data_IF_871523835544
#
_entry.id   IF_871523835544
#
_cell.length_a   1.000
_cell.length_b   1.000
_cell.length_c   1.000
_cell.angle_alpha   90.00
_cell.angle_beta   90.00
_cell.angle_gamma   90.00
#
_symmetry.space_group_name_H-M   'P 1'
#
loop_
_entity.id
_entity.type
_entity.pdbx_description
1 polymer ?
#
# COMPACT_ATOMS: atom_id res chain seq x y z
N UNK A 1 -3.42 -1.17 7.57
CA UNK A 1 -2.56 -1.81 8.86
C UNK A 1 -1.45 -1.13 9.38
N UNK A 2 -0.17 -1.45 8.60
CA UNK A 2 1.25 -1.12 9.28
C UNK A 2 1.06 0.36 9.56
N UNK A 3 0.51 1.62 8.67
CA UNK A 3 0.94 2.55 8.94
C UNK A 3 -0.26 2.76 10.37
N UNK A 4 -1.79 2.63 10.05
CA UNK A 4 -2.04 2.22 11.58
C UNK A 4 -1.57 2.13 12.60
N UNK A 5 -0.80 1.03 12.72
CA UNK A 5 -0.11 0.45 13.97
C UNK A 5 1.32 1.18 14.41
N UNK A 6 1.76 2.15 13.32
CA UNK A 6 2.87 3.09 13.66
C UNK A 6 2.25 4.20 14.44
N UNK A 7 0.99 4.92 13.51
CA UNK A 7 0.79 5.73 14.11
C UNK A 7 0.42 5.59 15.86
N UNK A 8 -0.17 4.38 16.13
CA UNK A 8 -0.79 3.73 17.44
C UNK A 8 0.45 3.65 18.49
N UNK A 9 1.37 3.20 18.23
CA UNK A 9 2.60 2.51 19.08
C UNK A 9 3.88 3.41 19.30
N UNK A 10 3.46 4.55 17.99
CA UNK A 10 4.79 5.12 18.04
C UNK A 10 6.63 5.03 18.69
N UNK A 11 6.93 3.64 18.36
CA UNK A 11 7.76 3.30 18.89
C UNK A 11 9.15 3.77 18.30
N UNK A 12 9.74 4.26 19.02
CA UNK A 12 11.34 5.21 18.43
C UNK A 12 12.33 4.14 17.90
N UNK A 13 13.04 4.18 16.62
CA UNK A 13 14.01 3.75 16.12
C UNK A 13 14.73 3.20 17.34
N UNK A 14 15.61 1.52 16.91
CA UNK A 14 16.84 1.14 17.61
C UNK A 14 18.05 1.92 18.03
N UNK A 15 18.02 2.93 17.17
CA UNK A 15 19.62 3.45 17.68
C UNK A 15 19.12 4.51 18.31
N UNK A 16 18.15 5.10 18.44
CA UNK A 16 17.26 5.92 19.41
C UNK A 16 17.13 5.58 21.07
N UNK A 17 17.65 4.28 21.14
CA UNK A 17 16.70 3.86 22.42
C UNK A 17 18.17 2.98 22.68
N UNK A 18 19.43 2.83 21.90
CA UNK A 18 20.29 2.03 22.50
C UNK A 18 21.25 2.21 21.68
N UNK A 19 22.60 2.95 22.34
CA UNK A 19 23.55 3.78 21.80
C UNK A 19 24.48 2.32 21.18
N UNK A 20 24.51 1.47 21.34
CA UNK A 20 25.12 -0.17 20.89
C UNK A 20 24.75 -0.01 19.44
N UNK A 21 23.75 0.29 18.84
CA UNK A 21 22.93 0.12 17.90
C UNK A 21 23.40 0.90 16.76
N UNK A 22 24.47 0.96 15.86
CA UNK A 22 25.20 1.75 14.99
C UNK A 22 24.33 1.85 13.55
N UNK A 23 23.42 2.38 12.73
CA UNK A 23 22.52 1.91 11.84
C UNK A 23 23.68 2.48 10.37
N UNK A 24 23.25 1.37 9.76
CA UNK A 24 24.39 1.77 8.11
C UNK A 24 23.46 3.62 7.87
N UNK A 25 24.56 4.27 7.35
CA UNK A 25 24.29 5.44 7.33
C UNK A 25 23.71 5.99 5.76
N UNK A 26 23.96 5.15 4.64
CA UNK A 26 22.99 5.21 3.86
C UNK A 26 21.38 4.41 3.93
N UNK A 27 21.25 3.94 5.36
CA UNK A 27 19.84 3.38 5.48
C UNK A 27 19.36 4.58 6.55
N UNK A 28 19.50 5.59 6.47
CA UNK A 28 19.46 6.98 7.79
C UNK A 28 17.87 7.41 6.69
N UNK A 29 18.04 7.98 5.49
CA UNK A 29 17.60 8.84 4.63
C UNK A 29 15.66 8.19 4.58
N UNK A 30 15.69 6.51 4.39
CA UNK A 30 14.63 6.08 4.06
C UNK A 30 14.00 5.44 5.13
N UNK A 31 14.97 5.96 6.14
CA UNK A 31 14.22 4.82 8.16
C UNK A 31 13.52 6.49 8.62
N UNK A 32 12.70 7.00 7.64
CA UNK A 32 11.75 8.23 8.43
C UNK A 32 10.43 7.56 9.04
N UNK A 33 10.29 8.01 9.97
CA UNK A 33 8.85 7.20 10.63
C UNK A 33 8.99 6.78 11.77
N UNK A 34 8.18 5.81 12.50
CA UNK A 34 8.47 4.90 13.58
C UNK A 34 8.68 3.53 13.26
N UNK A 35 9.55 2.73 14.50
CA UNK A 35 9.60 1.84 13.85
C UNK A 35 8.89 0.81 13.63
N UNK A 36 7.71 0.48 14.57
CA UNK A 36 7.08 -0.75 14.65
C UNK A 36 5.78 -0.39 14.01
N UNK A 37 5.43 -1.42 13.39
CA UNK A 37 5.96 -2.44 12.61
C UNK A 37 6.77 -2.11 11.50
N UNK A 38 7.42 -3.14 10.97
CA UNK A 38 8.61 -2.78 9.92
C UNK A 38 7.74 -2.74 8.52
N UNK A 39 7.33 -1.88 7.95
CA UNK A 39 7.32 -1.68 6.42
C UNK A 39 7.30 -2.01 5.08
N UNK A 40 9.06 -2.74 5.26
CA UNK A 40 9.71 -3.40 4.22
C UNK A 40 9.07 -4.57 4.50
N UNK A 41 9.24 -5.27 5.68
CA UNK A 41 8.90 -7.01 5.92
C UNK A 41 7.10 -6.62 6.02
N UNK A 42 6.79 -6.01 5.81
CA UNK A 42 5.11 -6.02 5.47
C UNK A 42 4.64 -6.16 3.49
N UNK A 43 5.83 -5.12 3.65
CA UNK A 43 5.90 -5.24 1.85
C UNK A 43 6.02 -6.81 1.24
N UNK A 44 6.87 -7.21 1.38
CA UNK A 44 7.82 -8.66 1.57
C UNK A 44 6.99 -9.17 1.67
N UNK A 45 5.99 -9.42 2.56
CA UNK A 45 4.92 -10.54 2.89
C UNK A 45 3.39 -10.46 1.82
N UNK A 46 3.55 -8.71 1.69
CA UNK A 46 2.21 -8.67 0.91
C UNK A 46 2.59 -9.13 -0.80
N UNK A 47 3.85 -9.53 -1.02
CA UNK A 47 3.88 -9.57 -2.48
C UNK A 47 4.71 -10.67 -2.57
N UNK A 48 5.66 -11.17 -1.68
CA UNK A 48 6.33 -12.56 -1.72
C UNK A 48 5.50 -13.72 -1.11
N UNK A 49 5.49 -13.15 -0.20
CA UNK A 49 4.71 -14.00 1.16
C UNK A 49 3.29 -14.23 0.26
N UNK A 50 2.31 -13.29 -0.01
CA UNK A 50 1.24 -13.88 -1.21
C UNK A 50 1.46 -15.14 -2.19
N UNK A 51 2.51 -14.53 -3.14
CA UNK A 51 3.18 -15.02 -4.29
C UNK A 51 3.24 -16.89 -3.39
N UNK A 52 3.69 -17.05 -2.51
CA UNK A 52 4.15 -18.19 -1.77
C UNK A 52 3.12 -19.29 -1.27
N UNK A 53 1.94 -18.36 -1.17
CA UNK A 53 0.62 -19.13 -0.69
C UNK A 53 -0.09 -19.46 -1.69
N UNK A 54 -0.14 -18.46 -2.78
CA UNK A 54 -1.08 -18.68 -4.51
C UNK A 54 -0.09 -19.84 -5.10
N UNK A 55 1.38 -20.11 -5.03
CA UNK A 55 1.68 -21.22 -5.45
C UNK A 55 2.15 -22.09 -4.62
N UNK A 56 1.29 -22.33 -3.24
CA UNK A 56 2.05 -23.54 -2.44
C UNK A 56 2.38 -24.65 -2.87
N UNK A 57 1.29 -25.33 -3.95
CA UNK A 57 2.13 -26.46 -4.06
C UNK A 57 3.65 -26.67 -5.43
N UNK A 58 3.83 -25.63 -5.81
CA UNK A 58 5.35 -25.69 -6.40
C UNK A 58 6.34 -25.30 -5.18
N UNK A 59 7.04 -26.08 -4.92
CA UNK A 59 7.75 -26.39 -3.60
C UNK A 59 9.16 -24.95 -4.01
N UNK A 60 9.42 -25.01 -5.12
CA UNK A 60 10.18 -24.24 -5.90
C UNK A 60 10.50 -22.71 -6.06
N UNK A 61 9.00 -22.42 -5.51
CA UNK A 61 8.40 -21.49 -5.85
C UNK A 61 8.43 -20.71 -4.70
N UNK A 62 7.36 -21.73 -3.62
CA UNK A 62 7.17 -21.61 -2.40
C UNK A 62 8.11 -21.02 -1.48
N UNK A 63 9.57 -21.92 -1.74
CA UNK A 63 10.81 -21.66 -0.89
C UNK A 63 11.65 -20.39 -1.61
N UNK A 64 11.67 -20.50 -2.77
CA UNK A 64 12.49 -18.67 -3.25
C UNK A 64 11.32 -17.80 -2.42
N UNK A 65 10.50 -17.59 -2.72
CA UNK A 65 9.26 -16.31 -2.30
C UNK A 65 9.71 -16.40 -0.54
N UNK A 66 9.53 -17.42 0.13
CA UNK A 66 9.48 -17.32 1.89
C UNK A 66 10.96 -16.84 1.97
N UNK A 67 11.78 -17.82 1.08
CA UNK A 67 13.36 -16.83 1.56
C UNK A 67 13.85 -15.22 1.07
N UNK A 68 12.86 -14.71 -0.04
CA UNK A 68 13.07 -13.36 -0.31
C UNK A 68 12.18 -12.59 1.09
N UNK A 69 11.57 -13.28 1.68
CA UNK A 69 10.49 -12.40 3.00
C UNK A 69 12.36 -12.50 3.86
N UNK A 70 12.32 -13.85 4.32
CA UNK A 70 13.56 -13.77 5.33
C UNK A 70 14.64 -12.91 5.09
N UNK A 71 14.90 -12.83 3.89
CA UNK A 71 16.42 -12.32 3.19
C UNK A 71 15.94 -10.25 3.68
N UNK A 72 14.58 -9.86 3.40
CA UNK A 72 14.05 -8.76 3.39
C UNK A 72 14.12 -8.41 5.10
N UNK A 73 13.88 -9.26 5.57
CA UNK A 73 13.51 -9.38 6.91
C UNK A 73 14.82 -9.17 8.08
N UNK A 74 15.54 -10.24 7.66
CA UNK A 74 17.23 -9.96 7.88
C UNK A 74 17.74 -8.54 7.63
N UNK A 75 17.39 -8.62 6.13
CA UNK A 75 18.38 -6.79 6.12
C UNK A 75 17.96 -5.58 6.97
N UNK A 76 16.54 -5.71 7.41
CA UNK A 76 15.94 -4.57 8.07
C UNK A 76 16.47 -4.76 9.89
N UNK A 77 17.19 -6.28 10.09
CA UNK A 77 17.54 -5.93 11.67
C UNK A 77 19.05 -5.58 11.56
N UNK A 78 20.02 -6.24 10.39
CA UNK A 78 20.81 -5.91 9.88
C UNK A 78 21.61 -4.50 9.63
N UNK A 79 20.84 -3.65 8.89
CA UNK A 79 21.21 -2.57 8.95
C UNK A 79 20.92 -1.49 9.84
N UNK A 80 20.19 -2.22 11.04
CA UNK A 80 20.32 -1.50 12.28
C UNK A 80 18.45 -0.59 12.37
N UNK A 81 17.94 -0.73 11.30
CA UNK A 81 16.58 0.45 11.46
C UNK A 81 15.24 -0.35 12.44
N UNK A 82 15.37 -1.69 12.42
CA UNK A 82 14.50 -1.66 12.94
C UNK A 82 14.51 -3.01 13.92
N UNK A 83 14.16 -3.58 15.03
CA UNK A 83 14.40 -4.26 16.20
C UNK A 83 13.60 -5.71 15.76
N UNK A 84 14.13 -7.07 16.30
CA UNK A 84 13.52 -8.10 15.35
C UNK A 84 11.79 -8.57 15.92
N UNK A 85 11.50 -8.05 17.28
CA UNK A 85 10.08 -7.85 17.34
C UNK A 85 9.51 -7.04 16.40
N UNK A 86 9.91 -6.05 15.87
CA UNK A 86 9.22 -5.10 14.74
C UNK A 86 8.88 -6.24 13.59
N UNK A 87 9.95 -6.69 12.89
CA UNK A 87 10.03 -7.59 11.41
C UNK A 87 9.00 -8.92 11.64
N UNK A 88 9.45 -9.52 12.82
CA UNK A 88 8.24 -10.71 13.89
C UNK A 88 7.13 -10.15 13.63
N UNK A 89 6.37 -9.39 14.46
CA UNK A 89 5.08 -9.08 14.48
C UNK A 89 4.89 -8.45 12.92
N UNK A 90 5.52 -8.17 12.13
CA UNK A 90 4.69 -7.58 10.28
C UNK A 90 4.81 -8.88 9.44
N UNK A 91 5.56 -10.00 9.70
CA UNK A 91 5.38 -11.41 9.20
C UNK A 91 4.12 -12.42 10.05
N UNK A 92 4.03 -12.24 11.17
CA UNK A 92 2.79 -12.15 11.71
C UNK A 92 1.46 -11.90 11.42
N UNK A 93 1.07 -10.50 11.58
CA UNK A 93 0.53 -9.53 10.58
C UNK A 93 0.05 -9.59 9.57
N UNK A 94 0.82 -10.01 8.83
CA UNK A 94 1.06 -10.37 7.01
C UNK A 94 0.80 -11.81 6.52
N UNK A 95 0.74 -12.84 7.87
CA UNK A 95 -0.22 -13.95 7.76
C UNK A 95 -0.96 -13.71 7.99
N UNK A 96 -2.02 -13.35 8.98
CA UNK A 96 -3.02 -12.97 9.52
C UNK A 96 -3.71 -12.71 8.24
N UNK A 97 -3.42 -11.43 7.87
CA UNK A 97 -3.95 -10.49 6.28
C UNK A 97 -4.35 -11.59 5.36
N UNK A 98 -3.12 -12.13 5.08
CA UNK A 98 -3.31 -13.04 3.70
C UNK A 98 -4.46 -14.44 3.83
N UNK A 99 -4.44 -14.74 5.34
CA UNK A 99 -5.38 -15.72 5.11
C UNK A 99 -7.14 -15.30 5.25
N UNK A 100 -6.68 -14.14 6.06
CA UNK A 100 -8.33 -13.25 5.98
C UNK A 100 -8.75 -12.77 4.85
N UNK A 101 -7.87 -12.06 3.95
CA UNK A 101 -8.05 -11.90 2.56
C UNK A 101 -8.48 -13.04 1.66
N UNK A 102 -7.89 -14.23 1.89
CA UNK A 102 -8.49 -15.23 0.91
C UNK A 102 -10.05 -15.61 1.49
N UNK A 103 -10.17 -15.50 2.82
CA UNK A 103 -11.55 -15.79 3.16
C UNK A 103 -12.53 -14.97 2.87
N UNK A 104 -12.44 -13.40 3.23
CA UNK A 104 -12.85 -12.25 2.99
C UNK A 104 -13.15 -12.60 1.19
N UNK A 105 -12.36 -12.78 0.02
CA UNK A 105 -12.63 -13.02 -1.13
C UNK A 105 -13.87 -14.00 -1.35
N UNK A 106 -13.30 -15.33 -0.52
CA UNK A 106 -14.64 -15.96 -0.91
C UNK A 106 -15.48 -15.79 -0.61
N UNK A 107 -15.95 -15.58 0.64
CA UNK A 107 -16.89 -14.91 1.31
C UNK A 107 -17.48 -13.85 -0.32
N UNK A 108 -17.28 -12.84 -0.52
CA UNK A 108 -17.22 -11.96 -1.91
C UNK A 108 -18.00 -12.38 -2.84
N UNK A 109 -17.29 -13.46 -3.23
CA UNK A 109 -17.58 -14.10 -4.53
C UNK A 109 -18.88 -15.29 -4.71
N UNK A 110 -19.58 -15.63 -3.12
CA UNK A 110 -19.91 -16.60 -2.43
C UNK A 110 -21.67 -16.04 -2.94
N UNK A 111 -21.62 -14.63 -2.99
CA UNK A 111 -23.39 -14.46 -2.88
C UNK A 111 -23.25 -13.16 -3.88
N UNK A 112 -23.79 -12.34 -4.52
CA UNK A 112 -23.79 -10.93 -5.11
C UNK A 112 -24.40 -10.06 -4.73
N UNK A 113 -23.79 -8.97 -4.51
CA UNK A 113 -24.28 -7.89 -3.62
C UNK A 113 -23.09 -7.96 -2.30
N UNK A 114 -22.56 -8.67 -2.11
CA UNK A 114 -21.52 -8.66 -1.02
C UNK A 114 -20.03 -7.68 -1.54
N UNK A 115 -20.02 -7.61 -2.53
CA UNK A 115 -19.04 -6.46 -3.05
C UNK A 115 -19.41 -5.24 -2.73
N UNK A 116 -20.79 -4.64 -2.63
CA UNK A 116 -21.11 -3.68 -2.12
C UNK A 116 -21.31 -3.40 -0.52
N UNK A 117 -21.78 -4.75 0.16
CA UNK A 117 -21.24 -4.43 1.47
C UNK A 117 -20.05 -4.41 1.52
N UNK A 118 -18.74 -4.69 0.86
CA UNK A 118 -17.50 -4.48 1.74
C UNK A 118 -16.98 -3.52 0.78
N UNK A 119 -17.18 -2.81 0.46
CA UNK A 119 -16.84 -1.44 -0.65
C UNK A 119 -17.63 -0.73 0.31
N UNK A 120 -18.36 -0.82 0.82
CA UNK A 120 -19.38 0.06 1.91
C UNK A 120 -18.71 0.00 3.42
N UNK A 121 -18.15 -0.76 4.02
CA UNK A 121 -17.68 -0.98 4.97
C UNK A 121 -16.13 -0.21 4.86
N UNK A 122 -15.81 -0.57 3.84
CA UNK A 122 -14.13 0.13 3.47
C UNK A 122 -14.43 1.34 3.51
N UNK A 123 -15.21 2.11 2.86
CA UNK A 123 -15.82 3.40 2.83
C UNK A 123 -15.67 3.78 4.54
N UNK A 124 -16.51 3.26 5.36
CA UNK A 124 -16.74 4.19 6.67
C UNK A 124 -15.12 3.70 6.99
N UNK A 125 -14.33 2.58 7.17
CA UNK A 125 -13.38 2.05 7.82
C UNK A 125 -12.35 3.28 7.83
N UNK A 126 -12.18 3.34 6.03
CA UNK A 126 -11.46 4.47 5.52
C UNK A 126 -11.40 5.78 6.51
N UNK A 127 -12.93 6.38 6.77
CA UNK A 127 -13.46 7.52 6.97
C UNK A 127 -12.74 7.74 8.26
N UNK A 128 -13.80 6.26 9.15
CA UNK A 128 -13.12 6.20 10.67
C UNK A 128 -11.59 6.11 11.19
N UNK A 129 -10.45 5.89 9.45
CA UNK A 129 -9.29 5.66 9.76
C UNK A 129 -8.62 7.14 9.64
N UNK A 130 -9.35 7.95 8.55
CA UNK A 130 -8.87 10.00 8.74
C UNK A 130 -9.22 10.20 10.32
N UNK A 131 -10.61 9.97 10.64
CA UNK A 131 -10.32 10.65 11.76
C UNK A 131 -9.76 10.15 12.46
N UNK A 132 -9.35 9.25 13.01
CA UNK A 132 -8.15 8.44 13.59
C UNK A 132 -6.67 9.50 13.46
N UNK A 133 -6.39 9.32 12.61
CA UNK A 133 -5.08 9.72 11.86
C UNK A 133 -5.31 11.38 12.21
N UNK A 134 -6.12 12.02 12.00
CA UNK A 134 -6.52 13.66 12.18
C UNK A 134 -6.34 14.07 13.64
N UNK A 135 -7.16 13.54 14.76
CA UNK A 135 -6.75 13.51 16.12
C UNK A 135 -5.74 13.46 16.41
N UNK A 136 -4.96 11.78 16.11
CA UNK A 136 -3.56 11.83 16.97
C UNK A 136 -2.57 12.80 16.34
N UNK A 137 -2.96 13.14 15.32
CA UNK A 137 -2.05 14.40 14.47
C UNK A 137 -1.86 15.60 15.38
N UNK A 138 -3.38 15.71 15.81
CA UNK A 138 -3.30 17.24 16.37
C UNK A 138 -2.92 16.69 17.61
N UNK A 139 -3.09 15.81 18.72
CA UNK A 139 -2.16 15.45 19.89
C UNK A 139 -0.75 15.47 19.88
N UNK A 140 -0.21 15.28 18.55
CA UNK A 140 0.69 14.64 18.60
C UNK A 140 1.66 16.21 18.71
N UNK A 141 1.12 16.77 17.55
CA UNK A 141 1.44 18.60 17.45
C UNK A 141 1.62 19.27 18.51
N UNK A 142 0.85 19.14 19.60
CA UNK A 142 1.25 19.38 20.99
C UNK A 142 2.07 19.65 21.69
N UNK A 143 2.71 18.08 21.19
CA UNK A 143 3.90 17.76 22.32
C UNK A 143 5.24 17.76 20.80
N UNK A 144 5.32 17.86 20.00
CA UNK A 144 6.06 17.73 19.05
C UNK A 144 7.06 18.83 19.38
N UNK A 145 8.27 18.27 19.55
CA UNK A 145 9.23 19.36 19.19
C UNK A 145 11.10 19.10 18.32
N UNK A 146 10.89 20.08 17.07
CA UNK A 146 11.55 19.71 16.04
C UNK A 146 12.75 19.16 16.32
N UNK A 147 13.44 19.64 16.98
CA UNK A 147 14.75 19.52 17.56
C UNK A 147 15.16 17.91 18.31
N UNK A 148 14.09 17.41 18.59
CA UNK A 148 14.36 16.06 19.70
C UNK A 148 13.35 15.08 18.99
N UNK A 149 12.00 15.49 18.22
CA UNK A 149 11.69 14.30 17.51
C UNK A 149 12.03 14.11 16.43
N UNK A 150 12.50 13.13 16.03
CA UNK A 150 12.92 12.15 14.85
C UNK A 150 11.43 12.30 13.73
N UNK A 151 10.59 12.33 14.28
CA UNK A 151 9.53 11.88 13.98
C UNK A 151 8.24 13.24 13.52
N UNK A 152 8.06 13.91 12.34
CA UNK A 152 6.91 14.62 12.24
C UNK A 152 5.49 14.13 11.92
N UNK A 153 4.59 14.96 12.96
CA UNK A 153 3.15 14.26 12.52
C UNK A 153 2.70 14.48 11.37
N UNK A 154 2.80 15.72 11.12
CA UNK A 154 2.22 16.27 9.42
C UNK A 154 2.77 15.14 8.48
N UNK A 155 4.39 15.22 8.39
CA UNK A 155 4.63 14.46 7.24
C UNK A 155 4.05 13.21 7.11
N UNK A 156 3.88 12.41 8.52
CA UNK A 156 3.44 11.04 8.84
C UNK A 156 1.99 10.87 7.79
N UNK A 157 1.03 11.95 8.46
CA UNK A 157 -0.29 12.26 8.33
C UNK A 157 0.01 12.57 6.18
N UNK A 158 0.82 13.05 6.05
CA UNK A 158 0.38 13.47 4.54
C UNK A 158 0.95 12.10 3.56
N UNK A 159 1.76 11.32 4.16
CA UNK A 159 2.20 9.88 3.66
C UNK A 159 0.94 8.59 3.40
N UNK A 160 0.14 9.05 4.13
CA UNK A 160 -1.38 7.98 4.63
C UNK A 160 -1.98 8.49 3.22
N UNK A 161 -2.48 9.72 2.70
CA UNK A 161 -3.40 10.23 2.38
C UNK A 161 -3.41 9.86 0.98
N UNK A 162 -2.34 9.56 0.28
CA UNK A 162 -2.02 9.23 -0.93
C UNK A 162 -1.99 7.07 -1.10
N UNK A 163 -2.28 6.82 0.40
CA UNK A 163 -2.11 5.51 0.07
C UNK A 163 -3.89 5.23 0.40
N UNK A 164 -4.43 5.74 0.86
CA UNK A 164 -5.81 5.68 1.37
C UNK A 164 -6.72 6.70 -0.28
N UNK A 165 -6.10 7.26 -0.98
CA UNK A 165 -6.52 7.54 -2.27
C UNK A 165 -6.31 6.58 -3.54
N UNK A 166 -5.48 5.86 -3.03
CA UNK A 166 -4.65 4.55 -4.06
C UNK A 166 -5.95 3.39 -4.11
N UNK A 167 -6.66 2.95 -2.70
CA UNK A 167 -7.35 2.35 -1.52
C UNK A 167 -8.47 2.39 -2.57
N UNK A 168 -9.05 3.60 -1.94
CA UNK A 168 -10.29 4.16 -2.45
C UNK A 168 -10.64 4.06 -4.24
N UNK A 169 -9.24 4.17 -4.97
CA UNK A 169 -9.72 4.36 -6.32
C UNK A 169 -9.44 2.99 -6.80
N UNK A 170 -8.80 1.48 -5.92
CA UNK A 170 -8.93 0.20 -6.55
C UNK A 170 -10.12 -0.26 -6.52
N UNK A 171 -10.73 0.02 -5.68
CA UNK A 171 -11.76 -1.00 -5.65
C UNK A 171 -13.47 -0.19 -5.39
N UNK A 172 -13.10 1.42 -5.85
CA UNK A 172 -14.52 1.51 -6.46
C UNK A 172 -13.86 1.38 -7.66
N UNK A 173 -12.69 0.98 -9.00
CA UNK A 173 -12.28 1.01 -9.96
C UNK A 173 -12.60 -0.61 -10.41
N UNK A 174 -12.50 -1.19 -9.75
CA UNK A 174 -12.97 -2.82 -9.42
C UNK A 174 -14.41 -3.15 -9.26
N UNK A 175 -15.17 -2.36 -8.75
CA UNK A 175 -16.59 -2.45 -8.30
C UNK A 175 -17.01 -2.36 -9.91
N UNK A 176 -16.80 -1.00 -10.13
CA UNK A 176 -17.09 -0.39 -11.50
C UNK A 176 -16.71 -1.66 -12.69
N UNK A 177 -15.68 -1.79 -12.71
CA UNK A 177 -15.33 -2.66 -13.66
C UNK A 177 -16.07 -3.75 -13.86
N UNK A 178 -16.51 -4.41 -12.50
CA UNK A 178 -17.50 -5.82 -12.31
C UNK A 178 -18.79 -5.33 -13.15
N UNK A 179 -18.96 -4.24 -12.78
CA UNK A 179 -20.46 -4.36 -13.32
C UNK A 179 -20.75 -3.74 -15.10
N UNK A 180 -19.43 -3.16 -14.96
CA UNK A 180 -20.31 -2.23 -16.36
C UNK A 180 -19.20 -2.56 -17.22
N UNK A 181 -18.00 -3.10 -17.44
CA UNK A 181 -16.88 -3.30 -18.77
C UNK A 181 -16.88 -4.68 -18.50
N UNK A 182 -16.80 -5.26 -17.16
CA UNK A 182 -16.11 -6.76 -17.61
C UNK A 182 -15.33 -7.26 -18.50
N UNK A 183 -14.36 -6.56 -18.35
CA UNK A 183 -12.92 -6.69 -19.17
C UNK A 183 -12.52 -7.98 -19.68
N UNK A 184 -12.64 -8.71 -20.50
CA UNK A 184 -12.39 -10.45 -20.70
C UNK A 184 -10.99 -10.28 -20.99
N UNK A 185 -10.00 -11.24 -20.43
CA UNK A 185 -8.39 -11.61 -20.90
C UNK A 185 -8.10 -12.56 -21.78
N UNK A 186 -8.07 -12.40 -22.88
CA UNK A 186 -7.69 -13.51 -23.70
C UNK A 186 -6.79 -14.42 -23.33
N UNK A 187 -6.77 -15.88 -23.72
CA UNK A 187 -5.33 -16.26 -23.02
C UNK A 187 -4.37 -15.92 -23.93
N UNK A 188 -3.04 -16.07 -23.32
CA UNK A 188 -1.57 -16.11 -24.16
C UNK A 188 -0.89 -14.77 -24.78
N UNK A 189 0.38 -14.16 -24.72
CA UNK A 189 0.69 -13.08 -25.18
C UNK A 189 0.71 -12.73 -26.45
N UNK A 190 0.26 -11.44 -27.14
CA UNK A 190 0.13 -11.54 -28.62
C UNK A 190 0.99 -9.71 -28.51
N UNK A 191 1.50 -9.35 -29.38
CA UNK A 191 2.02 -8.00 -30.22
C UNK A 191 0.88 -6.75 -29.33
N UNK A 192 -0.36 -7.21 -30.03
CA UNK A 192 -1.63 -6.18 -29.16
C UNK A 192 -1.76 -6.01 -27.92
N UNK A 193 -1.08 -6.86 -27.81
CA UNK A 193 -1.51 -7.03 -25.78
C UNK A 193 -0.14 -6.05 -25.58
N UNK A 194 0.85 -6.47 -25.59
CA UNK A 194 2.40 -5.70 -25.98
C UNK A 194 1.96 -4.18 -25.82
N UNK A 195 1.30 -4.37 -26.90
CA UNK A 195 0.95 -2.87 -27.37
C UNK A 195 0.17 -1.71 -26.54
N UNK A 196 -1.18 -2.42 -26.32
CA UNK A 196 -2.08 -1.97 -25.23
C UNK A 196 -1.41 -2.17 -23.82
N UNK A 197 -0.46 -2.89 -23.20
CA UNK A 197 0.01 -2.36 -22.26
C UNK A 197 0.89 -1.71 -22.02
N UNK A 198 1.89 -0.86 -23.10
CA UNK A 198 2.89 -0.25 -22.99
C UNK A 198 2.20 0.92 -23.06
N UNK A 199 1.07 1.07 -24.13
CA UNK A 199 0.63 2.33 -24.31
C UNK A 199 -0.38 2.52 -22.92
N UNK A 200 -0.82 2.30 -22.46
CA UNK A 200 -1.53 1.98 -21.09
C UNK A 200 -0.37 2.91 -19.92
N UNK A 201 0.51 2.35 -20.14
CA UNK A 201 1.85 2.82 -18.78
C UNK A 201 2.39 4.40 -19.73
N UNK A 202 2.34 4.77 -20.66
CA UNK A 202 2.89 5.67 -21.47
C UNK A 202 1.84 6.50 -21.37
N UNK A 203 0.11 6.34 -21.24
CA UNK A 203 -0.55 7.97 -20.99
C UNK A 203 -0.71 7.60 -19.33
N UNK A 204 -0.74 6.30 -18.41
CA UNK A 204 -0.65 7.08 -17.64
C UNK A 204 0.65 7.49 -16.90
N UNK A 205 2.02 7.58 -17.11
CA UNK A 205 2.76 7.97 -17.00
C UNK A 205 2.88 9.75 -17.33
N UNK A 206 2.05 9.88 -18.70
CA UNK A 206 1.97 12.10 -18.96
C UNK A 206 0.95 12.19 -18.50
N UNK A 207 -0.50 11.55 -18.09
CA UNK A 207 -1.39 11.71 -17.03
C UNK A 207 -1.28 12.16 -15.39
N UNK A 208 -0.21 11.39 -15.38
CA UNK A 208 0.66 11.49 -13.52
C UNK A 208 1.14 13.09 -13.77
N UNK A 209 2.00 12.87 -14.53
CA UNK A 209 3.55 14.00 -14.66
C UNK A 209 1.83 15.57 -14.56
N UNK A 210 1.09 15.45 -15.39
CA UNK A 210 0.24 16.56 -15.92
C UNK A 210 -0.92 16.78 -14.57
N UNK A 211 -1.37 15.70 -14.21
CA UNK A 211 -2.18 16.06 -12.86
C UNK A 211 -1.49 16.47 -11.34
N UNK A 212 -0.37 16.24 -11.38
CA UNK A 212 0.66 16.22 -10.37
C UNK A 212 1.25 17.84 -10.32
N UNK A 213 1.48 18.35 -11.81
CA UNK A 213 1.76 19.96 -12.49
C UNK A 213 0.49 20.83 -11.52
N UNK A 214 -0.67 19.88 -12.12
CA UNK A 214 -2.46 20.96 -11.85
C UNK A 214 -2.32 21.31 -10.27
N UNK A 215 -2.74 19.86 -9.86
CA UNK A 215 -3.01 20.25 -8.74
C UNK A 215 -2.81 20.10 -7.31
N UNK A 216 -1.23 20.50 -7.52
CA UNK A 216 -0.56 21.11 -6.53
C UNK A 216 -0.60 22.94 -6.42
N UNK A 217 -0.85 23.13 -7.77
CA UNK A 217 -1.25 24.74 -7.56
C UNK A 217 -2.57 24.98 -7.09
N UNK A 218 -3.45 24.18 -6.99
CA UNK A 218 -4.81 24.29 -6.25
C UNK A 218 -5.42 24.15 -5.09
N UNK A 219 -4.65 22.69 -4.57
CA UNK A 219 -5.07 22.37 -3.46
C UNK A 219 -3.68 21.82 -2.31
N UNK A 220 -4.05 21.83 -1.05
CA UNK A 220 -2.79 21.53 -0.37
C UNK A 220 -2.21 20.07 -0.74
N UNK A 221 -1.10 19.69 -0.49
CA UNK A 221 -0.54 18.52 -1.24
C UNK A 221 -0.31 17.48 -0.57
N UNK A 222 -1.10 17.20 0.47
CA UNK A 222 -1.56 15.99 0.88
C UNK A 222 -3.23 15.68 0.36
N UNK A 223 -3.90 16.88 -0.15
CA UNK A 223 -5.25 16.10 -1.03
C UNK A 223 -5.19 16.15 -2.39
N UNK A 224 -3.77 16.59 -2.97
CA UNK A 224 -3.30 16.34 -4.51
C UNK A 224 -2.65 15.13 -4.14
N UNK A 225 -2.33 14.45 -3.25
CA UNK A 225 -1.43 12.84 -3.25
C UNK A 225 -2.65 12.14 -3.07
N UNK A 226 -3.69 12.16 -2.70
CA UNK A 226 -4.38 11.60 -2.29
C UNK A 226 -5.83 11.36 -3.81
N UNK A 227 -5.63 12.49 -4.19
CA UNK A 227 -6.76 12.46 -5.60
C UNK A 227 -5.60 11.95 -6.67
N UNK A 228 -4.52 12.26 -6.88
CA UNK A 228 -3.34 11.72 -7.82
C UNK A 228 -4.05 10.24 -7.59
N UNK A 229 -3.51 9.44 -6.35
CA UNK A 229 -3.51 8.24 -6.03
C UNK A 229 -4.73 7.41 -6.61
N UNK A 230 -5.93 8.67 -6.12
CA UNK A 230 -7.01 7.93 -6.34
C UNK A 230 -7.07 7.76 -8.20
N UNK A 231 -7.05 8.83 -8.94
CA UNK A 231 -6.91 8.66 -10.22
C UNK A 231 -5.86 7.60 -11.07
N UNK A 232 -5.30 7.34 -10.27
CA UNK A 232 -3.76 6.52 -10.74
C UNK A 232 -4.40 4.95 -10.90
N UNK A 233 -5.19 4.80 -9.01
CA UNK A 233 -5.63 3.66 -9.33
C UNK A 233 -6.96 3.09 -10.14
N UNK A 234 -7.31 4.05 -10.18
CA UNK A 234 -8.93 4.27 -10.71
C UNK A 234 -9.01 3.91 -12.30
N UNK A 235 -8.00 4.53 -13.02
CA UNK A 235 -7.47 4.51 -14.33
C UNK A 235 -6.88 3.29 -14.71
N UNK A 236 -5.98 2.95 -14.26
CA UNK A 236 -5.48 1.31 -14.18
C UNK A 236 -6.43 0.27 -13.70
N UNK A 237 -7.52 0.76 -13.15
CA UNK A 237 -8.09 -0.60 -12.67
C UNK A 237 -9.91 -0.46 -13.35
N UNK A 238 -10.63 0.81 -13.87
CA UNK A 238 -11.57 0.72 -14.77
C UNK A 238 -11.28 1.93 -15.86
N UNK A 239 -10.62 3.04 -16.01
CA UNK A 239 -10.77 3.49 -16.94
C UNK A 239 -9.84 2.93 -18.66
N UNK A 240 -9.13 2.32 -18.04
CA UNK A 240 -8.21 2.06 -19.28
C UNK A 240 -8.96 0.42 -19.71
N UNK A 241 -9.34 -0.32 -19.16
CA UNK A 241 -9.91 -1.53 -19.58
C UNK A 241 -11.32 -0.84 -20.48
N UNK A 242 -11.88 0.22 -19.50
CA UNK A 242 -13.39 0.66 -20.49
C UNK A 242 -12.55 1.24 -21.95
N UNK A 243 -11.84 1.71 -21.87
CA UNK A 243 -11.31 2.26 -23.02
C UNK A 243 -10.75 1.48 -23.93
N UNK A 244 -10.02 0.24 -23.82
CA UNK A 244 -9.65 -0.96 -24.64
C UNK A 244 -10.89 -1.67 -25.18
N UNK A 245 -11.82 -1.89 -24.35
CA UNK A 245 -13.15 -2.55 -24.43
C UNK A 245 -14.11 -1.66 -25.80
N UNK A 246 -14.05 -0.31 -25.36
CA UNK A 246 -14.15 0.44 -26.73
C UNK A 246 -14.17 0.71 -27.73
N UNK A 247 -12.45 0.33 -28.01
CA UNK A 247 -11.54 0.42 -28.77
C UNK A 247 -11.37 -0.88 -29.78
N UNK A 248 -12.23 -1.81 -29.16
CA UNK A 248 -11.99 -3.28 -30.11
C UNK A 248 -13.76 -3.56 -30.48
N UNK A 249 -14.61 -2.68 -29.58
CA UNK A 249 -15.71 -2.76 -30.83
C UNK A 249 -16.35 -1.67 -31.70
#
# INVERSE_FOLDING_TARGET
VNVFLKMTACIKRPWLIDSRVCPLEKALPAADGYSFPSGHTAGAMSCWGAAAYWWWNNKIVRYTMITFVLLVAFSRNYVGVHTPQDVIVSMLIGICLMFGIDRLLKWIDAKDGRDLIFYSVLLVMTALLCIYLHLKCCMQLETYDSLKDLVNPLEMKHGVYGKIGFLLGIFTGWLLEKRFVKFEITKGINTKKIISLLSGIIVLYILMMVLNKVFILFMAKHIAAAIIAFLTAFYITFLYPCLLKILKN
#
